data_IF_894317618482
#
_entry.id   IF_894317618482
#
_cell.length_a   1.000
_cell.length_b   1.000
_cell.length_c   1.000
_cell.angle_alpha   90.00
_cell.angle_beta   90.00
_cell.angle_gamma   90.00
#
_symmetry.space_group_name_H-M   'P 1'
#
loop_
_entity.id
_entity.type
_entity.pdbx_description
1 polymer ?
#
# COMPACT_ATOMS: atom_id res chain seq x y z
N UNK A 1 38.26 6.22 -29.53
CA UNK A 1 37.17 7.17 -29.11
C UNK A 1 35.93 6.11 -30.07
N UNK A 2 36.26 5.90 -31.13
CA UNK A 2 35.20 5.11 -31.98
C UNK A 2 34.72 3.54 -31.48
N UNK A 3 35.35 2.79 -30.17
CA UNK A 3 34.91 1.76 -29.35
C UNK A 3 33.96 1.93 -28.47
N UNK A 4 34.13 3.11 -28.22
CA UNK A 4 32.91 3.54 -26.80
C UNK A 4 31.86 4.02 -27.48
N UNK A 5 31.88 4.77 -28.42
CA UNK A 5 30.77 5.04 -28.95
C UNK A 5 29.51 4.16 -29.43
N UNK A 6 30.44 3.13 -30.10
CA UNK A 6 29.70 1.96 -30.70
C UNK A 6 28.81 1.03 -29.24
N UNK A 7 29.68 0.98 -28.38
CA UNK A 7 29.29 0.11 -27.24
C UNK A 7 28.34 0.33 -26.51
N UNK A 8 28.27 2.27 -26.39
CA UNK A 8 26.92 3.15 -25.93
C UNK A 8 25.66 3.12 -26.62
N UNK A 9 25.96 2.90 -27.89
CA UNK A 9 24.99 2.61 -28.93
C UNK A 9 24.61 1.90 -29.33
N UNK A 10 25.01 0.98 -28.65
CA UNK A 10 24.47 -0.73 -28.98
C UNK A 10 23.77 -1.32 -27.97
N UNK A 11 23.97 -0.79 -26.66
CA UNK A 11 23.44 -0.91 -25.34
C UNK A 11 22.27 0.07 -24.95
N UNK A 12 22.22 0.97 -25.58
CA UNK A 12 20.86 2.18 -25.37
C UNK A 12 19.67 1.35 -26.58
N UNK A 13 20.47 0.94 -27.72
CA UNK A 13 19.52 0.65 -28.54
C UNK A 13 19.43 -0.55 -28.65
N UNK A 14 19.21 -1.75 -27.38
CA UNK A 14 18.88 -2.89 -27.04
C UNK A 14 18.08 -2.49 -25.86
N UNK A 15 18.48 -1.81 -25.26
CA UNK A 15 17.49 -1.05 -23.92
C UNK A 15 16.07 -0.77 -24.18
N UNK A 16 16.01 0.14 -25.80
CA UNK A 16 14.92 0.32 -25.97
C UNK A 16 13.91 -0.40 -26.84
N UNK A 17 14.98 -1.51 -27.06
CA UNK A 17 13.77 -2.65 -28.03
C UNK A 17 13.34 -3.29 -27.30
N UNK A 18 14.07 -4.14 -25.86
CA UNK A 18 13.35 -4.28 -25.12
C UNK A 18 12.44 -3.73 -24.14
N UNK A 19 12.32 -2.28 -24.15
CA UNK A 19 11.48 -1.74 -23.58
C UNK A 19 10.19 -1.79 -24.65
N UNK A 20 10.11 -0.91 -25.64
CA UNK A 20 9.04 -1.24 -26.61
C UNK A 20 8.59 -2.63 -26.85
N UNK A 21 9.37 -4.11 -26.94
CA UNK A 21 8.71 -5.12 -26.60
C UNK A 21 7.77 -5.38 -25.43
N UNK A 22 8.34 -4.97 -24.71
CA UNK A 22 7.32 -5.48 -23.30
C UNK A 22 6.68 -4.47 -23.37
N UNK A 23 6.77 -3.45 -23.89
CA UNK A 23 5.54 -1.80 -23.60
C UNK A 23 4.36 -3.27 -24.86
N UNK A 24 4.90 -3.22 -26.01
CA UNK A 24 3.80 -4.24 -26.96
C UNK A 24 3.18 -4.94 -26.30
N UNK A 25 4.01 -5.87 -25.88
CA UNK A 25 3.43 -7.69 -25.03
C UNK A 25 1.96 -7.10 -23.84
N UNK A 26 2.08 -5.82 -23.64
CA UNK A 26 0.92 -5.86 -22.44
C UNK A 26 0.09 -4.91 -22.68
N UNK A 27 0.38 -4.51 -24.35
CA UNK A 27 -1.30 -3.90 -25.09
C UNK A 27 -2.07 -4.93 -25.25
N UNK A 28 -3.39 -4.10 -24.83
CA UNK A 28 -4.87 -4.57 -24.67
C UNK A 28 -5.20 -4.24 -25.81
N UNK A 29 -6.27 -4.49 -26.67
CA UNK A 29 -6.24 -3.48 -28.15
C UNK A 29 -7.52 -2.60 -27.43
N UNK A 30 -8.18 -2.67 -25.91
CA UNK A 30 -8.95 -1.72 -25.51
C UNK A 30 -8.48 -0.32 -24.95
N UNK A 31 -7.04 -0.39 -24.45
CA UNK A 31 -6.27 0.24 -24.08
C UNK A 31 -5.82 1.17 -25.19
N UNK A 32 -5.10 0.65 -26.34
CA UNK A 32 -4.84 1.07 -27.37
C UNK A 32 -5.74 2.22 -27.80
N UNK A 33 -7.01 1.93 -28.43
CA UNK A 33 -7.96 2.61 -28.57
C UNK A 33 -8.23 3.55 -27.80
N UNK A 34 -8.44 3.41 -26.18
CA UNK A 34 -8.18 4.27 -25.25
C UNK A 34 -7.07 5.55 -25.28
N UNK A 35 -6.08 4.99 -25.44
CA UNK A 35 -4.91 6.15 -25.82
C UNK A 35 -4.59 7.11 -26.96
N UNK A 36 -5.33 6.41 -28.01
CA UNK A 36 -5.78 7.24 -29.74
C UNK A 36 -6.65 8.81 -28.77
N UNK A 37 -7.81 8.35 -28.23
CA UNK A 37 -8.84 8.83 -28.08
C UNK A 37 -8.55 9.92 -27.08
N UNK A 38 -7.41 9.60 -25.76
CA UNK A 38 -7.79 10.27 -24.82
C UNK A 38 -5.70 10.66 -24.59
N UNK A 39 -5.75 11.64 -24.92
CA UNK A 39 -4.42 12.45 -25.38
C UNK A 39 -3.74 12.46 -23.59
N UNK A 40 -4.20 12.58 -22.27
CA UNK A 40 -3.84 12.65 -21.11
C UNK A 40 -2.95 11.08 -20.74
N UNK A 41 -3.58 10.06 -21.56
CA UNK A 41 -3.70 8.53 -21.34
C UNK A 41 -2.52 8.45 -21.78
N UNK A 42 -2.13 8.60 -23.29
CA UNK A 42 -0.89 9.23 -24.20
C UNK A 42 0.20 9.50 -23.67
N UNK A 43 -0.03 10.65 -22.97
CA UNK A 43 1.15 11.36 -22.42
C UNK A 43 2.06 10.52 -21.25
N UNK A 44 0.72 10.08 -20.62
CA UNK A 44 1.52 9.55 -19.42
C UNK A 44 2.40 7.86 -20.04
N UNK A 45 1.63 6.99 -20.79
CA UNK A 45 2.45 6.10 -21.63
C UNK A 45 4.04 6.68 -22.09
N UNK A 46 3.79 7.99 -22.99
CA UNK A 46 5.44 8.25 -23.49
C UNK A 46 6.30 8.64 -22.71
N UNK A 47 5.66 9.69 -21.36
CA UNK A 47 6.32 9.80 -20.24
C UNK A 47 6.93 8.20 -19.39
N UNK A 48 6.56 7.67 -19.32
CA UNK A 48 6.79 6.33 -18.63
C UNK A 48 7.98 5.31 -19.79
N UNK A 49 7.50 5.38 -20.78
CA UNK A 49 8.53 4.90 -21.85
C UNK A 49 9.90 5.49 -21.70
N UNK A 50 9.95 6.78 -22.21
CA UNK A 50 11.12 7.64 -22.17
C UNK A 50 11.87 7.73 -20.57
N UNK A 51 11.38 7.38 -19.41
CA UNK A 51 11.60 7.81 -18.08
C UNK A 51 11.83 9.21 -17.62
N UNK A 52 10.88 10.39 -18.63
CA UNK A 52 11.39 11.82 -18.11
C UNK A 52 10.13 11.94 -16.85
N UNK A 53 10.97 12.44 -15.84
CA UNK A 53 10.24 13.17 -14.63
C UNK A 53 9.22 14.07 -15.27
N UNK A 54 7.76 13.92 -13.76
CA UNK A 54 7.76 15.57 -13.52
C UNK A 54 8.55 16.18 -12.41
N UNK A 55 7.95 17.33 -12.81
CA UNK A 55 8.58 18.49 -11.71
C UNK A 55 8.43 18.37 -10.39
N UNK A 56 9.18 18.28 -9.64
CA UNK A 56 8.83 18.27 -8.16
C UNK A 56 8.32 19.45 -7.52
N UNK A 57 7.46 19.42 -6.85
CA UNK A 57 6.89 20.63 -5.99
C UNK A 57 7.04 20.66 -4.93
N UNK A 58 6.43 21.62 -3.98
CA UNK A 58 6.38 21.28 -2.16
C UNK A 58 5.35 20.24 -1.79
N UNK A 59 5.59 19.59 -0.80
CA UNK A 59 4.77 18.35 0.05
C UNK A 59 3.84 18.34 -0.27
N UNK A 60 3.32 19.61 0.09
CA UNK A 60 1.84 20.39 0.21
C UNK A 60 0.96 20.08 -0.94
N UNK A 61 1.39 20.71 -2.39
CA UNK A 61 1.00 20.33 -3.56
C UNK A 61 0.90 19.14 -3.75
N UNK A 62 1.66 18.29 -3.56
CA UNK A 62 1.57 16.27 -4.00
C UNK A 62 0.46 16.34 -3.07
N UNK A 63 0.00 16.31 -1.36
CA UNK A 63 -0.70 15.96 -0.56
C UNK A 63 -1.84 16.52 -0.97
N UNK A 64 -2.25 17.79 -1.25
CA UNK A 64 -3.59 18.01 -1.35
C UNK A 64 -4.16 17.33 -2.77
N UNK A 65 -3.49 17.02 -3.88
CA UNK A 65 -3.68 16.51 -5.10
C UNK A 65 -3.54 15.30 -4.63
N UNK A 66 -3.02 14.44 -4.33
CA UNK A 66 -3.85 13.01 -3.63
C UNK A 66 -4.87 13.06 -3.04
N UNK A 67 -5.10 13.98 -1.99
CA UNK A 67 -6.54 13.98 -1.17
C UNK A 67 -7.61 14.61 -1.99
N UNK A 68 -7.70 15.05 -2.96
CA UNK A 68 -8.69 15.56 -3.59
C UNK A 68 -8.65 14.19 -4.79
N UNK A 69 -7.60 13.76 -5.20
CA UNK A 69 -7.93 12.17 -5.80
C UNK A 69 -8.95 11.13 -5.05
N UNK A 70 -8.53 10.98 -4.08
CA UNK A 70 -9.21 10.48 -2.96
C UNK A 70 -10.26 10.60 -2.81
N UNK A 71 -10.65 11.97 -2.70
CA UNK A 71 -12.21 12.38 -2.16
C UNK A 71 -12.90 12.27 -3.65
N UNK A 72 -12.62 12.54 -5.27
CA UNK A 72 -13.32 12.20 -5.77
C UNK A 72 -13.18 10.89 -6.58
N UNK A 73 -12.74 9.84 -6.07
CA UNK A 73 -12.45 8.39 -5.82
C UNK A 73 -13.83 7.78 -5.06
N UNK A 74 -13.90 8.34 -4.08
CA UNK A 74 -15.20 8.57 -3.16
C UNK A 74 -16.72 8.71 -3.58
N UNK A 75 -16.77 10.05 -4.56
CA UNK A 75 -18.01 11.07 -4.82
C UNK A 75 -18.15 10.02 -6.27
N UNK A 76 -17.17 9.66 -6.69
CA UNK A 76 -17.70 8.93 -7.82
C UNK A 76 -18.79 7.83 -8.00
N UNK A 77 -18.21 6.52 -6.88
CA UNK A 77 -18.85 5.61 -6.57
C UNK A 77 -20.67 6.10 -6.25
N UNK A 78 -21.10 6.79 -5.64
CA UNK A 78 -22.33 7.54 -5.19
C UNK A 78 -22.60 6.88 -4.11
N UNK A 79 -21.62 6.03 -3.55
CA UNK A 79 -22.18 4.86 -2.24
C UNK A 79 -21.87 5.67 -1.30
N UNK A 80 -20.72 6.02 -0.98
CA UNK A 80 -19.85 6.41 0.08
C UNK A 80 -18.22 5.36 0.46
N UNK A 81 -18.44 4.35 -0.30
CA UNK A 81 -17.26 3.93 -0.25
C UNK A 81 -16.08 4.45 -1.56
N UNK A 82 -14.92 3.95 -1.57
CA UNK A 82 -13.61 4.49 -2.70
C UNK A 82 -14.06 3.56 -3.90
N UNK A 83 -14.06 4.01 -4.99
CA UNK A 83 -13.39 3.67 -6.10
C UNK A 83 -12.03 2.65 -6.01
N UNK A 84 -12.04 1.84 -6.31
CA UNK A 84 -10.61 0.80 -6.41
C UNK A 84 -9.61 1.35 -6.74
N UNK A 85 -9.70 1.85 -8.18
CA UNK A 85 -8.98 2.54 -9.01
C UNK A 85 -9.54 3.06 -10.30
N UNK A 86 -8.51 4.13 -10.87
CA UNK A 86 -9.08 4.89 -12.07
C UNK A 86 -8.02 3.79 -13.39
N UNK A 87 -8.75 3.15 -13.96
CA UNK A 87 -7.48 1.77 -14.97
C UNK A 87 -8.02 2.31 -16.50
N UNK A 88 -7.13 2.33 -17.08
CA UNK A 88 -6.98 2.87 -18.59
C UNK A 88 -7.66 2.66 -19.54
N UNK A 89 -8.41 0.88 -19.30
CA UNK A 89 -9.35 0.29 -19.90
C UNK A 89 -10.72 0.44 -19.73
N UNK A 90 -11.13 0.95 -18.22
CA UNK A 90 -12.49 1.03 -17.62
C UNK A 90 -13.26 2.28 -17.59
N UNK A 91 -11.74 3.13 -17.10
CA UNK A 91 -11.69 4.24 -16.30
C UNK A 91 -12.29 4.00 -14.29
N UNK A 92 -12.65 4.68 -13.94
CA UNK A 92 -13.03 4.48 -12.57
C UNK A 92 -14.20 2.83 -12.16
N UNK A 93 -13.29 2.00 -11.46
CA UNK A 93 -13.87 1.07 -10.66
C UNK A 93 -14.97 0.94 -9.83
N UNK A 94 -15.61 -0.18 -9.15
CA UNK A 94 -16.68 -0.42 -8.43
C UNK A 94 -15.75 0.23 -6.98
N UNK A 95 -16.81 0.55 -5.86
CA UNK A 95 -15.93 0.51 -4.64
C UNK A 95 -15.43 -0.53 -4.20
N UNK A 96 -14.46 -0.26 -3.36
CA UNK A 96 -13.64 -1.15 -2.39
C UNK A 96 -13.42 -1.48 -0.93
N UNK A 97 -14.45 -2.33 -0.60
CA UNK A 97 -14.44 -2.37 0.92
C UNK A 97 -13.01 -2.24 1.93
N UNK A 98 -12.14 -3.36 1.43
CA UNK A 98 -10.74 -2.80 1.95
C UNK A 98 -9.88 -2.05 2.09
N UNK A 99 -10.02 -1.12 0.88
CA UNK A 99 -9.37 0.01 0.57
C UNK A 99 -10.00 1.37 1.07
N UNK A 100 -11.21 1.35 0.99
CA UNK A 100 -12.33 2.10 1.96
C UNK A 100 -12.41 2.05 3.06
N UNK A 101 -12.19 1.19 4.01
CA UNK A 101 -11.98 0.76 5.48
C UNK A 101 -10.31 1.41 5.82
N UNK A 102 -9.16 1.50 5.46
CA UNK A 102 -8.14 2.15 5.94
C UNK A 102 -7.70 3.25 5.12
N UNK A 103 -8.61 3.83 3.95
CA UNK A 103 -8.97 5.11 3.41
C UNK A 103 -9.56 6.42 4.95
N UNK A 104 -10.36 5.69 5.72
CA UNK A 104 -11.11 6.53 6.71
C UNK A 104 -9.64 7.28 7.70
N UNK A 105 -9.35 6.13 8.22
CA UNK A 105 -8.09 6.96 8.92
C UNK A 105 -7.11 7.89 8.17
N UNK A 106 -6.78 7.69 6.94
CA UNK A 106 -6.02 8.57 6.01
C UNK A 106 -6.99 9.95 5.68
N UNK A 107 -7.98 9.99 5.74
CA UNK A 107 -8.89 10.88 5.68
C UNK A 107 -9.34 11.87 7.30
N UNK A 108 -9.30 10.89 8.21
CA UNK A 108 -9.36 11.57 9.75
C UNK A 108 -7.89 12.37 10.16
N UNK A 109 -7.18 11.42 9.72
CA UNK A 109 -5.29 11.95 9.99
C UNK A 109 -5.57 13.50 8.99
N UNK A 110 -5.60 13.43 7.83
CA UNK A 110 -5.72 14.74 6.82
C UNK A 110 -6.57 15.89 7.50
N UNK A 111 -8.08 15.16 8.04
CA UNK A 111 -8.27 16.28 8.73
C UNK A 111 -7.66 17.39 9.69
N UNK A 112 -7.15 16.54 11.14
CA UNK A 112 -6.25 16.95 11.35
C UNK A 112 -5.24 17.77 10.93
N UNK A 113 -4.55 17.48 10.43
CA UNK A 113 -3.02 18.10 9.75
C UNK A 113 -3.41 19.28 9.21
N UNK A 114 -5.05 19.56 7.94
CA UNK A 114 -5.08 20.98 7.34
C UNK A 114 -5.88 21.84 8.54
N UNK A 115 -6.71 21.24 9.92
CA UNK A 115 -7.96 21.56 10.23
C UNK A 115 -9.38 22.16 9.55
N UNK A 116 -9.30 20.67 8.94
CA UNK A 116 -10.63 20.45 7.68
C UNK A 116 -11.66 19.14 7.89
N UNK A 117 -12.76 19.85 9.03
CA UNK A 117 -14.01 19.12 9.28
C UNK A 117 -14.69 18.08 7.97
N UNK A 118 -14.34 18.79 6.77
CA UNK A 118 -15.21 17.97 5.70
C UNK A 118 -14.39 16.97 5.39
N UNK A 119 -13.27 16.87 5.73
CA UNK A 119 -12.63 14.95 5.49
C UNK A 119 -13.29 14.32 6.73
N UNK A 120 -13.43 14.67 8.08
CA UNK A 120 -13.93 14.27 8.87
C UNK A 120 -15.52 13.78 8.20
N UNK A 121 -16.31 14.48 7.68
CA UNK A 121 -17.90 13.63 7.30
C UNK A 121 -17.79 12.92 5.87
N UNK A 122 -16.50 13.01 5.71
CA UNK A 122 -15.91 11.88 4.17
C UNK A 122 -15.70 10.41 4.85
N UNK A 123 -15.21 10.33 5.74
CA UNK A 123 -14.75 8.95 6.60
C UNK A 123 -15.79 8.82 7.52
N UNK A 124 -16.74 9.36 8.24
CA UNK A 124 -17.85 9.25 8.29
C UNK A 124 -19.16 8.44 7.16
N UNK A 125 -19.60 9.03 6.35
CA UNK A 125 -19.99 8.35 5.02
C UNK A 125 -19.07 7.19 4.77
N UNK A 126 -17.85 6.76 4.49
CA UNK A 126 -17.20 5.87 4.28
C UNK A 126 -17.76 4.53 5.09
N UNK A 127 -17.32 4.77 6.52
CA UNK A 127 -17.56 4.04 7.67
C UNK A 127 -19.26 3.57 7.73
N UNK A 128 -19.89 4.35 7.46
CA UNK A 128 -21.39 3.60 7.55
C UNK A 128 -22.19 3.58 6.09
N UNK A 129 -21.11 3.65 5.08
CA UNK A 129 -20.96 2.39 3.92
C UNK A 129 -20.71 1.26 4.10
N UNK A 130 -19.57 1.02 4.76
CA UNK A 130 -18.99 -0.23 4.70
C UNK A 130 -19.85 -1.22 6.52
N UNK A 131 -20.65 0.02 7.02
CA UNK A 131 -21.57 -0.88 8.16
C UNK A 131 -23.12 -1.23 7.55
N UNK A 132 -23.41 -0.54 6.34
CA UNK A 132 -24.47 -0.53 5.85
C UNK A 132 -24.32 -2.19 4.89
N UNK A 133 -22.91 -2.38 4.40
CA UNK A 133 -22.13 -3.20 3.17
C UNK A 133 -22.11 -4.95 4.57
N UNK A 134 -22.03 -4.24 5.59
CA UNK A 134 -21.24 -5.60 6.67
C UNK A 134 -22.43 -7.09 6.27
N UNK A 135 -21.28 -7.83 6.14
CA UNK A 135 -22.30 -9.51 6.63
C UNK A 135 -22.66 -9.76 7.65
N UNK A 136 -23.70 -10.10 7.70
CA UNK A 136 -24.43 -10.77 9.12
C UNK A 136 -23.56 -11.93 10.22
N UNK A 137 -22.49 -12.19 9.36
CA UNK A 137 -21.75 -12.51 10.27
C UNK A 137 -20.44 -11.51 11.14
N UNK A 138 -21.03 -10.58 10.76
CA UNK A 138 -20.08 -9.52 11.00
C UNK A 138 -18.06 -9.43 10.36
N UNK A 139 -18.20 -10.37 9.17
CA UNK A 139 -17.51 -9.96 8.25
C UNK A 139 -17.51 -9.29 7.44
N UNK A 140 -16.29 -8.50 6.56
CA UNK A 140 -16.39 -7.72 5.59
C UNK A 140 -16.16 -8.30 4.34
N UNK A 141 -17.00 -7.65 3.14
CA UNK A 141 -17.32 -8.59 1.43
C UNK A 141 -15.58 -8.26 1.10
N UNK A 142 -15.96 -9.61 0.14
CA UNK A 142 -14.50 -9.71 -0.73
C UNK A 142 -14.25 -8.73 -2.02
N UNK A 143 -12.74 -8.25 -2.52
CA UNK A 143 -12.96 -7.95 -3.82
C UNK A 143 -13.60 -6.41 -4.30
N UNK A 144 -13.88 -5.84 -5.57
CA UNK A 144 -14.32 -4.89 -5.98
C UNK A 144 -16.19 -4.91 -5.97
N UNK A 145 -16.90 -4.00 -5.38
CA UNK A 145 -18.41 -4.38 -5.77
C UNK A 145 -18.68 -4.92 -4.46
N UNK A 146 -20.04 -5.42 -4.22
CA UNK A 146 -20.93 -5.98 -3.52
C UNK A 146 -20.98 -7.31 -3.24
N UNK A 147 -20.02 -8.02 -2.57
CA UNK A 147 -19.85 -9.45 -3.46
C UNK A 147 -20.51 -10.16 -2.17
N UNK A 148 -20.68 -11.72 -2.20
CA UNK A 148 -21.54 -12.39 -1.28
C UNK A 148 -19.98 -13.28 -0.41
N UNK A 149 -19.10 -13.09 -0.88
CA UNK A 149 -17.98 -13.68 0.57
C UNK A 149 -17.13 -13.02 1.21
N UNK A 150 -17.18 -13.57 2.07
CA UNK A 150 -15.96 -12.56 3.30
C UNK A 150 -14.60 -12.72 2.73
N UNK A 151 -13.93 -11.97 3.01
CA UNK A 151 -12.18 -11.57 3.18
C UNK A 151 -11.83 -11.26 4.57
N UNK A 152 -10.98 -12.22 5.40
CA UNK A 152 -9.96 -11.70 6.33
C UNK A 152 -9.16 -10.53 6.76
N UNK A 153 -8.30 -10.28 5.49
CA UNK A 153 -7.46 -9.11 4.89
C UNK A 153 -8.49 -7.92 4.89
N UNK A 154 -9.80 -7.92 4.48
CA UNK A 154 -10.55 -7.08 4.10
C UNK A 154 -11.04 -6.43 5.25
N UNK A 155 -11.58 -7.60 6.70
CA UNK A 155 -12.47 -7.37 7.56
C UNK A 155 -11.35 -6.62 8.68
N UNK A 156 -10.00 -6.72 8.46
CA UNK A 156 -9.03 -6.48 9.03
C UNK A 156 -8.71 -5.01 8.79
N UNK A 157 -8.66 -4.48 7.66
CA UNK A 157 -8.53 -3.21 7.26
C UNK A 157 -9.55 -2.61 7.65
N UNK A 158 -10.78 -2.60 7.33
CA UNK A 158 -12.31 -2.44 8.24
C UNK A 158 -12.32 -1.83 9.69
N UNK A 159 -12.02 -2.84 10.30
CA UNK A 159 -11.86 -3.31 11.49
C UNK A 159 -11.16 -1.52 12.06
N UNK A 160 -9.95 -1.41 11.41
CA UNK A 160 -8.89 -0.20 11.80
C UNK A 160 -9.80 0.94 11.38
N UNK A 161 -10.00 1.29 10.05
CA UNK A 161 -11.25 2.48 9.80
C UNK A 161 -12.56 2.88 10.93
N UNK A 162 -13.24 1.81 11.39
CA UNK A 162 -13.95 2.07 12.44
C UNK A 162 -13.55 2.20 14.29
N UNK A 163 -11.98 1.76 14.40
CA UNK A 163 -11.94 2.17 15.73
C UNK A 163 -11.38 3.37 15.24
N UNK A 164 -10.61 3.84 14.13
CA UNK A 164 -10.28 5.45 14.49
C UNK A 164 -11.27 6.48 13.75
N UNK A 165 -12.88 6.02 13.97
CA UNK A 165 -14.07 6.60 13.43
C UNK A 165 -14.57 6.77 14.82
N UNK A 166 -14.41 5.52 15.50
CA UNK A 166 -15.19 5.38 17.25
C UNK A 166 -13.86 6.74 18.15
N UNK A 167 -12.66 6.47 17.90
CA UNK A 167 -12.03 7.35 18.29
C UNK A 167 -11.88 8.85 18.58
N UNK A 168 -12.66 8.88 16.95
CA UNK A 168 -12.10 10.82 16.44
C UNK A 168 -14.78 11.28 16.68
N UNK A 169 -15.11 10.02 16.37
CA UNK A 169 -16.41 10.75 16.79
C UNK A 169 -17.70 10.11 18.33
N UNK A 170 -16.86 9.41 19.30
CA UNK A 170 -17.57 8.33 20.03
C UNK A 170 -19.13 7.81 20.00
N UNK A 171 -19.23 7.42 18.38
CA UNK A 171 -20.14 6.55 18.18
C UNK A 171 -19.80 5.65 18.24
N UNK A 172 -21.13 4.54 19.37
CA UNK A 172 -20.58 3.60 19.52
C UNK A 172 -20.91 2.06 17.84
N UNK A 173 -21.97 2.98 17.23
CA UNK A 173 -22.06 2.16 15.71
C UNK A 173 -21.01 1.36 15.19
N UNK A 174 -19.67 2.22 14.99
CA UNK A 174 -18.41 1.90 14.62
C UNK A 174 -17.79 0.95 16.03
N UNK A 175 -17.59 1.05 16.90
CA UNK A 175 -17.90 -0.32 17.84
C UNK A 175 -17.84 -1.54 17.71
N UNK A 176 -19.66 -1.15 17.53
CA UNK A 176 -20.15 -2.35 17.73
C UNK A 176 -19.89 -3.48 16.14
N UNK A 177 -19.82 -2.37 15.09
CA UNK A 177 -19.25 -3.10 14.09
C UNK A 177 -18.27 -3.72 13.69
N UNK A 178 -17.01 -3.05 14.71
CA UNK A 178 -15.34 -3.55 14.42
C UNK A 178 -15.65 -4.53 15.53
N UNK A 179 -16.10 -5.24 17.08
CA UNK A 179 -16.62 -5.67 17.94
C UNK A 179 -16.89 -7.00 16.41
N UNK A 180 -18.08 -6.69 16.09
CA UNK A 180 -18.42 -8.40 15.55
C UNK A 180 -17.70 -8.27 14.09
N UNK A 181 -17.20 -7.60 13.71
CA UNK A 181 -15.68 -7.87 12.81
C UNK A 181 -14.26 -8.78 13.69
N UNK A 182 -14.32 -8.48 14.80
CA UNK A 182 -12.88 -8.95 15.58
C UNK A 182 -13.81 -10.64 15.96
N UNK A 183 -14.45 -10.74 16.62
CA UNK A 183 -15.23 -11.98 16.61
C UNK A 183 -15.33 -12.49 15.97
N UNK A 184 -16.05 -12.58 14.55
CA UNK A 184 -15.85 -13.23 13.12
C UNK A 184 -14.27 -13.59 13.01
N UNK A 185 -13.16 -12.85 12.72
CA UNK A 185 -12.14 -12.76 12.66
C UNK A 185 -11.10 -14.22 13.84
N UNK A 186 -11.80 -14.15 15.37
CA UNK A 186 -11.10 -14.82 16.54
C UNK A 186 -11.52 -16.32 15.95
N UNK A 187 -13.51 -16.54 15.23
CA UNK A 187 -13.98 -17.60 15.14
C UNK A 187 -13.58 -18.24 14.29
N UNK A 188 -12.77 -17.82 13.43
CA UNK A 188 -12.21 -18.58 12.19
C UNK A 188 -10.53 -18.72 12.04
N UNK A 189 -9.63 -18.19 12.62
CA UNK A 189 -8.89 -18.28 13.44
C UNK A 189 -8.30 -19.81 13.97
N UNK A 190 -7.08 -20.58 12.66
CA UNK A 190 -6.77 -21.70 13.00
C UNK A 190 -5.93 -21.40 14.57
N UNK A 191 -5.70 -22.70 15.36
CA UNK A 191 -4.70 -22.63 16.83
C UNK A 191 -3.87 -22.46 16.64
N UNK A 192 -2.93 -22.11 15.94
CA UNK A 192 -1.78 -21.31 15.47
C UNK A 192 -1.93 -20.07 15.52
N UNK A 193 -2.98 -19.55 15.37
CA UNK A 193 -2.96 -18.16 14.82
C UNK A 193 -3.22 -17.61 13.56
N UNK A 194 -2.65 -18.85 12.44
CA UNK A 194 -3.09 -17.98 10.76
C UNK A 194 -4.48 -18.41 10.59
N UNK A 195 -5.15 -17.68 9.53
CA UNK A 195 -5.86 -17.61 8.63
C UNK A 195 -5.97 -18.31 7.51
N UNK A 196 -6.91 -19.34 7.19
CA UNK A 196 -6.78 -20.22 5.97
C UNK A 196 -7.72 -19.76 5.03
N UNK A 197 -9.24 -20.38 5.61
CA UNK A 197 -10.35 -20.09 4.83
C UNK A 197 -10.47 -18.36 5.15
N UNK A 198 -11.08 -17.94 3.73
CA UNK A 198 -11.57 -16.74 3.32
C UNK A 198 -10.32 -15.75 3.20
N UNK A 199 -9.17 -16.26 3.31
CA UNK A 199 -7.98 -15.75 2.47
C UNK A 199 -7.82 -15.59 1.08
N UNK A 200 -7.05 -14.90 0.44
CA UNK A 200 -6.91 -14.52 -0.76
C UNK A 200 -6.12 -16.11 -1.24
N UNK A 201 -6.50 -16.70 -2.67
CA UNK A 201 -6.67 -17.80 -2.56
C UNK A 201 -6.72 -19.10 -1.69
N UNK A 202 -7.16 -19.10 -0.51
CA UNK A 202 -7.23 -19.84 0.51
C UNK A 202 -6.18 -20.50 0.88
N UNK A 203 -5.20 -19.52 1.38
CA UNK A 203 -3.77 -19.52 1.93
C UNK A 203 -3.30 -18.78 2.39
N UNK A 204 -2.90 -19.56 4.06
CA UNK A 204 -2.21 -18.24 5.33
C UNK A 204 -1.14 -17.26 4.15
N UNK A 205 -1.33 -16.19 5.18
CA UNK A 205 -0.37 -15.03 4.59
C UNK A 205 0.39 -14.57 5.99
N UNK A 206 1.62 -14.11 5.36
CA UNK A 206 2.51 -13.30 6.54
C UNK A 206 1.94 -12.07 6.76
N UNK A 207 1.42 -11.25 5.62
CA UNK A 207 1.09 -9.79 5.38
C UNK A 207 -0.39 -10.06 6.24
N UNK A 208 -0.85 -10.99 6.93
CA UNK A 208 -2.58 -11.27 7.64
C UNK A 208 -1.91 -10.35 9.50
N UNK A 209 -0.83 -10.33 9.73
CA UNK A 209 0.14 -9.44 10.54
C UNK A 209 -0.57 -7.59 10.96
N UNK A 210 -1.06 -7.52 9.56
CA UNK A 210 -2.29 -6.41 9.80
C UNK A 210 -3.43 -6.34 10.35
N UNK A 211 -4.10 -7.54 10.13
CA UNK A 211 -5.09 -8.11 10.68
C UNK A 211 -4.61 -8.43 12.31
N UNK A 212 -3.64 -8.80 12.45
CA UNK A 212 -3.37 -9.31 13.85
C UNK A 212 -3.46 -7.59 14.83
N UNK A 213 -2.86 -6.83 14.03
CA UNK A 213 -2.67 -4.98 14.47
C UNK A 213 -3.81 -4.67 14.65
N UNK A 214 -5.38 -4.95 13.57
CA UNK A 214 -6.66 -4.34 14.11
C UNK A 214 -7.06 -5.50 15.37
N UNK A 215 -6.64 -6.49 15.60
CA UNK A 215 -7.20 -7.31 16.63
C UNK A 215 -6.63 -6.70 17.90
N UNK A 216 -5.18 -6.26 17.93
CA UNK A 216 -4.74 -5.44 18.68
C UNK A 216 -4.95 -4.40 19.24
N UNK A 217 -5.63 -3.57 18.29
CA UNK A 217 -5.97 -1.79 18.24
C UNK A 217 -7.55 -2.50 18.91
N UNK A 218 -8.59 -3.59 18.65
CA UNK A 218 -9.67 -3.71 19.38
C UNK A 218 -9.07 -4.35 20.47
N UNK A 219 -8.31 -4.90 20.75
CA UNK A 219 -7.98 -5.64 22.58
C UNK A 219 -7.96 -4.28 23.82
N UNK A 220 -7.10 -3.41 22.83
CA UNK A 220 -6.91 -2.39 23.92
C UNK A 220 -8.26 -1.36 23.80
N UNK A 221 -8.83 -1.24 22.86
CA UNK A 221 -10.46 -0.72 23.08
C UNK A 221 -11.59 -1.45 23.99
N UNK A 222 -11.14 -2.65 23.61
CA UNK A 222 -12.29 -3.38 24.48
C UNK A 222 -12.09 -4.05 25.88
N UNK A 223 -10.81 -4.07 26.15
CA UNK A 223 -10.19 -4.96 27.23
C UNK A 223 -10.25 -6.58 27.13
N UNK A 224 -10.34 -7.01 25.84
CA UNK A 224 -10.52 -8.24 25.15
C UNK A 224 -9.58 -9.12 25.31
N UNK A 225 -9.22 -9.84 26.23
CA UNK A 225 -8.30 -11.14 26.08
C UNK A 225 -7.89 -12.14 24.63
N UNK A 226 -9.02 -12.60 24.62
CA UNK A 226 -9.59 -13.16 23.02
C UNK A 226 -9.10 -12.33 21.74
N UNK A 227 -9.10 -11.39 21.74
CA UNK A 227 -8.47 -10.37 20.43
C UNK A 227 -7.08 -10.37 20.21
N UNK A 228 -6.59 -10.20 21.86
CA UNK A 228 -5.03 -9.91 21.87
C UNK A 228 -4.40 -11.19 21.71
N UNK A 229 -5.19 -12.39 22.55
CA UNK A 229 -4.54 -13.95 22.42
C UNK A 229 -4.24 -14.40 21.00
N UNK A 230 -5.68 -14.01 20.26
CA UNK A 230 -5.78 -14.52 18.66
C UNK A 230 -4.49 -13.70 17.82
N UNK A 231 -4.75 -12.08 18.43
CA UNK A 231 -3.67 -11.31 17.54
C UNK A 231 -1.70 -12.31 17.54
N UNK A 232 -1.21 -12.28 19.40
CA UNK A 232 -0.31 -13.11 19.82
C UNK A 232 0.26 -13.97 18.89
N UNK A 233 -1.01 -15.29 18.43
CA UNK A 233 -0.88 -16.71 18.52
C UNK A 233 -0.18 -16.17 16.60
N UNK A 234 -1.22 -15.33 15.74
CA UNK A 234 -0.70 -14.98 14.64
C UNK A 234 0.74 -14.19 14.30
N UNK A 235 0.94 -13.43 15.09
CA UNK A 235 2.37 -12.71 15.05
C UNK A 235 3.87 -14.12 15.62
N UNK A 236 3.49 -14.99 16.83
CA UNK A 236 4.14 -15.59 16.60
C UNK A 236 4.56 -16.98 15.68
N UNK A 237 3.08 -16.84 15.00
CA UNK A 237 3.49 -17.63 13.65
C UNK A 237 4.44 -16.87 12.45
N UNK A 238 3.79 -15.67 12.30
CA UNK A 238 4.83 -15.28 11.19
C UNK A 238 6.03 -15.02 11.42
N UNK A 239 6.50 -15.17 12.83
CA UNK A 239 8.16 -14.85 13.29
C UNK A 239 8.31 -16.56 12.91
N UNK A 240 7.96 -17.53 13.27
CA UNK A 240 8.01 -18.67 12.66
C UNK A 240 8.41 -18.86 11.45
N UNK A 241 8.18 -17.97 10.43
CA UNK A 241 8.43 -17.84 8.92
C UNK A 241 9.36 -17.42 8.86
N UNK A 242 10.29 -16.82 9.36
CA UNK A 242 11.17 -15.60 9.04
C UNK A 242 12.61 -16.89 9.23
N UNK A 243 13.27 -17.03 8.21
CA UNK A 243 14.93 -17.67 8.19
C UNK A 243 15.70 -17.02 8.21
N UNK A 244 16.87 -17.60 8.61
CA UNK A 244 18.36 -17.04 9.52
C UNK A 244 18.78 -15.44 8.81
N UNK A 245 18.15 -15.67 7.62
CA UNK A 245 18.41 -14.37 6.55
C UNK A 245 17.44 -13.45 6.76
N UNK A 246 16.69 -13.75 7.80
CA UNK A 246 15.38 -12.46 8.18
C UNK A 246 14.11 -12.74 6.78
N UNK A 247 14.37 -13.45 5.75
CA UNK A 247 13.07 -13.74 5.12
C UNK A 247 11.80 -14.40 5.58
N UNK A 248 10.53 -13.65 5.25
CA UNK A 248 9.55 -14.34 5.84
C UNK A 248 8.75 -14.84 4.57
N UNK A 249 8.75 -16.28 5.07
CA UNK A 249 7.87 -16.89 3.73
C UNK A 249 6.37 -16.47 3.68
N UNK A 250 5.39 -17.04 2.80
CA UNK A 250 3.90 -16.50 2.38
C UNK A 250 4.05 -15.33 2.56
N UNK A 251 5.04 -14.31 1.83
CA UNK A 251 4.59 -12.60 2.03
C UNK A 251 3.91 -12.58 0.56
N UNK A 252 3.76 -13.15 -0.49
CA UNK A 252 3.30 -13.52 -1.46
C UNK A 252 1.43 -13.44 -1.37
N UNK A 253 1.12 -13.36 -2.65
CA UNK A 253 -0.41 -14.40 -3.01
C UNK A 253 -0.80 -15.35 -3.13
N UNK A 254 -0.34 -16.15 -3.94
CA UNK A 254 0.23 -17.59 -4.04
C UNK A 254 1.59 -18.12 -3.30
N UNK A 255 1.68 -19.30 -3.13
CA UNK A 255 2.70 -19.70 -2.28
C UNK A 255 4.22 -19.89 -3.92
N UNK A 256 3.98 -19.91 -4.61
CA UNK A 256 5.34 -20.12 -5.49
C UNK A 256 5.47 -18.38 -6.34
N UNK A 257 4.43 -17.53 -5.97
CA UNK A 257 4.83 -16.51 -6.36
C UNK A 257 5.93 -15.34 -5.32
N UNK A 258 6.99 -14.93 -5.72
CA UNK A 258 7.60 -13.93 -5.83
C UNK A 258 7.40 -12.97 -5.22
N UNK A 259 6.99 -12.17 -3.99
CA UNK A 259 6.33 -11.57 -2.83
C UNK A 259 6.68 -10.17 -3.86
N UNK A 260 5.68 -9.56 -4.13
CA UNK A 260 5.74 -7.88 -4.57
C UNK A 260 6.22 -6.60 -3.32
N UNK A 261 7.03 -6.03 -3.79
CA UNK A 261 7.23 -4.96 -2.43
C UNK A 261 6.17 -4.82 -1.74
N UNK A 262 5.05 -4.43 -2.43
CA UNK A 262 3.48 -4.02 -1.70
C UNK A 262 3.41 -5.25 -0.53
N UNK A 263 3.03 -6.17 -0.90
CA UNK A 263 2.68 -7.23 0.40
C UNK A 263 4.47 -7.28 1.29
N UNK A 264 5.00 -7.59 1.30
CA UNK A 264 6.47 -7.28 2.09
C UNK A 264 6.31 -6.32 3.23
N UNK A 265 5.98 -5.11 2.64
CA UNK A 265 5.36 -4.00 3.35
C UNK A 265 4.38 -4.35 3.97
N UNK A 266 3.38 -5.14 3.55
CA UNK A 266 2.20 -4.81 4.59
C UNK A 266 2.95 -6.00 5.60
N UNK A 267 3.23 -6.73 5.49
CA UNK A 267 4.12 -7.81 6.41
C UNK A 267 4.99 -7.36 7.64
N UNK A 268 5.72 -6.10 7.11
CA UNK A 268 6.48 -5.52 7.76
C UNK A 268 5.92 -4.23 8.63
N UNK A 269 5.05 -3.67 7.74
CA UNK A 269 4.02 -2.85 8.73
C UNK A 269 3.11 -3.18 9.81
N UNK A 270 2.79 -4.20 9.47
CA UNK A 270 1.51 -4.80 10.38
C UNK A 270 2.99 -5.33 11.55
N UNK A 271 3.71 -6.18 11.74
CA UNK A 271 4.47 -6.66 12.47
C UNK A 271 4.97 -5.27 13.35
N UNK A 272 5.53 -3.94 12.78
CA UNK A 272 5.77 -2.72 13.62
C UNK A 272 4.47 -2.26 14.40
N UNK A 273 3.71 -2.24 13.55
CA UNK A 273 2.40 -2.01 14.68
C UNK A 273 1.94 -2.76 15.46
N UNK A 274 1.77 -3.79 15.44
CA UNK A 274 1.76 -5.18 16.37
C UNK A 274 2.92 -4.68 17.95
N UNK A 275 4.35 -4.41 17.48
CA UNK A 275 5.12 -4.07 18.15
C UNK A 275 4.98 -3.43 19.76
N UNK A 276 3.96 -1.99 18.89
CA UNK A 276 3.50 -1.22 20.11
C UNK A 276 2.65 -1.52 20.92
N UNK A 277 1.58 -3.21 20.95
CA UNK A 277 1.23 -3.49 21.33
C UNK A 277 1.27 -4.78 22.68
N UNK A 278 3.05 -4.31 22.91
CA UNK A 278 3.69 -5.70 22.86
C UNK A 278 4.83 -4.96 23.70
N UNK A 279 5.32 -5.97 24.69
CA UNK A 279 6.11 -6.31 25.90
C UNK A 279 7.49 -7.21 26.07
N UNK A 280 8.06 -7.10 26.69
CA UNK A 280 9.31 -8.29 27.20
C UNK A 280 10.09 -8.87 25.22
N UNK A 281 10.15 -10.05 25.56
CA UNK A 281 11.41 -10.61 24.31
C UNK A 281 10.53 -10.52 23.36
N UNK A 282 9.27 -11.04 23.33
CA UNK A 282 8.46 -10.65 21.63
C UNK A 282 8.44 -9.40 20.88
N UNK A 283 7.97 -8.64 21.94
CA UNK A 283 8.58 -7.00 21.29
C UNK A 283 9.87 -6.60 21.02
N UNK A 284 11.03 -6.75 21.57
CA UNK A 284 12.16 -7.28 21.05
C UNK A 284 12.36 -8.07 19.91
N UNK A 285 11.47 -9.23 19.33
CA UNK A 285 12.62 -9.90 18.51
C UNK A 285 11.42 -9.58 17.25
N UNK A 286 10.26 -8.93 17.20
CA UNK A 286 9.43 -8.39 16.33
C UNK A 286 10.28 -7.63 15.52
N UNK A 287 10.51 -6.41 16.66
CA UNK A 287 11.02 -5.04 15.73
C UNK A 287 12.69 -5.15 15.46
N UNK A 288 13.67 -6.46 15.63
CA UNK A 288 14.81 -6.53 14.96
C UNK A 288 14.46 -7.38 14.04
N UNK A 289 13.35 -8.08 13.79
CA UNK A 289 12.99 -8.63 12.24
C UNK A 289 12.27 -7.72 11.54
N UNK A 290 11.58 -6.77 11.75
CA UNK A 290 11.65 -5.62 11.00
C UNK A 290 12.60 -4.84 10.62
N UNK A 291 13.43 -4.06 11.46
CA UNK A 291 14.81 -3.04 11.50
C UNK A 291 15.61 -4.10 10.42
N UNK A 292 15.96 -5.31 10.76
CA UNK A 292 16.82 -6.20 9.64
C UNK A 292 16.16 -6.16 8.21
N UNK A 293 14.99 -6.56 7.91
CA UNK A 293 14.61 -6.77 6.71
C UNK A 293 14.28 -5.41 6.25
N UNK A 294 14.04 -4.09 6.81
CA UNK A 294 14.40 -2.95 6.71
C UNK A 294 15.04 -2.43 5.47
N UNK A 295 17.03 -3.07 6.59
CA UNK A 295 17.76 -2.73 6.48
C UNK A 295 18.50 -3.59 4.93
N UNK A 296 17.94 -4.77 4.79
CA UNK A 296 17.97 -5.45 3.29
C UNK A 296 17.48 -4.50 2.33
N UNK A 297 16.17 -4.58 2.57
CA UNK A 297 15.44 -3.42 1.56
C UNK A 297 16.31 -1.81 1.39
N UNK A 298 16.49 -1.36 2.63
CA UNK A 298 17.56 -0.10 1.99
C UNK A 298 18.89 0.01 1.49
N UNK A 299 19.28 -1.43 1.55
CA UNK A 299 20.45 -1.65 1.49
C UNK A 299 20.32 -1.65 0.04
N UNK A 300 19.53 -2.70 -1.04
CA UNK A 300 19.08 -2.64 -2.39
C UNK A 300 18.79 -1.48 -2.73
N UNK A 301 17.89 -0.68 -2.69
CA UNK A 301 17.80 0.50 -2.78
C UNK A 301 18.54 1.47 -2.98
N UNK A 302 20.01 1.41 -1.91
CA UNK A 302 21.33 2.06 -2.38
C UNK A 302 22.21 1.93 -2.83
N UNK A 303 22.10 0.43 -3.43
CA UNK A 303 23.53 -0.40 -3.75
C UNK A 303 23.07 -0.42 -5.56
N UNK A 304 22.14 0.05 -6.03
CA UNK A 304 21.37 0.54 -7.48
C UNK A 304 21.74 -0.83 -8.20
N UNK A 305 21.90 -2.03 -7.60
CA UNK A 305 22.21 -3.07 -8.58
C UNK A 305 21.09 -3.67 -9.01
N UNK A 306 20.95 -3.01 -10.00
CA UNK A 306 18.99 -3.08 -11.19
C UNK A 306 19.17 -4.72 -11.90
N UNK A 307 17.95 -4.94 -12.26
CA UNK A 307 17.75 -5.70 -13.48
C UNK A 307 18.23 -4.72 -14.52
N UNK A 308 18.99 -5.57 -15.34
CA UNK A 308 19.56 -4.97 -16.56
C UNK A 308 18.84 -4.06 -17.23
N UNK A 309 17.23 -4.44 -17.32
CA UNK A 309 16.41 -4.07 -18.01
C UNK A 309 15.30 -3.03 -17.20
N UNK A 310 15.41 -2.77 -15.97
CA UNK A 310 14.67 -2.03 -14.83
C UNK A 310 15.00 -0.04 -14.93
N UNK A 311 14.31 0.63 -15.00
CA UNK A 311 14.47 2.06 -15.02
C UNK A 311 15.24 1.78 -13.27
N UNK A 312 16.71 2.58 -13.28
CA UNK A 312 17.52 2.56 -13.14
C UNK A 312 17.56 3.20 -11.54
N UNK A 313 16.28 4.09 -11.26
CA UNK A 313 16.15 4.72 -10.36
C UNK A 313 15.14 4.60 -9.13
N UNK A 314 14.58 3.07 -9.09
CA UNK A 314 13.67 3.11 -8.59
C UNK A 314 13.48 1.82 -7.61
N UNK A 315 13.00 1.20 -6.95
CA UNK A 315 13.36 -0.21 -6.21
C UNK A 315 12.25 -0.82 -6.96
N UNK A 316 13.08 -2.28 -7.00
CA UNK A 316 11.76 -3.69 -7.51
C UNK A 316 10.72 -3.58 -7.25
N UNK A 317 10.01 -4.14 -7.93
CA UNK A 317 8.34 -4.42 -7.14
C UNK A 317 8.50 -5.85 -6.90
N UNK A 318 9.10 -6.46 -7.07
CA UNK A 318 9.17 -8.07 -6.43
C UNK A 318 11.00 -8.37 -6.17
N UNK A 319 11.05 -8.98 -5.18
CA UNK A 319 12.22 -10.15 -4.53
C UNK A 319 11.87 -11.10 -4.34
N UNK A 320 12.85 -11.81 -4.59
CA UNK A 320 12.96 -13.18 -4.30
C UNK A 320 13.49 -13.77 -2.13
N UNK A 321 14.01 -15.03 -1.91
CA UNK A 321 13.83 -15.41 -0.37
C UNK A 321 15.54 -14.71 -0.60
N UNK A 322 16.55 -14.72 -1.20
CA UNK A 322 17.89 -14.04 -1.09
C UNK A 322 17.73 -12.61 -0.71
N UNK A 323 16.71 -11.99 -0.84
CA UNK A 323 16.60 -10.17 -0.91
C UNK A 323 16.79 -9.72 -2.68
N UNK A 324 16.99 -10.52 -3.10
CA UNK A 324 17.22 -10.40 -4.80
C UNK A 324 16.54 -9.72 -5.72
N UNK A 325 16.50 -8.58 -6.27
CA UNK A 325 15.26 -7.63 -6.94
C UNK A 325 15.30 -8.73 -8.38
N UNK A 326 14.17 -9.31 -8.74
CA UNK A 326 13.84 -10.01 -9.49
C UNK A 326 12.68 -9.18 -10.37
N UNK A 327 12.02 -8.09 -10.20
CA UNK A 327 11.00 -7.34 -11.35
C UNK A 327 11.73 -6.50 -12.16
N UNK A 328 11.12 -6.42 -13.22
CA UNK A 328 11.36 -4.69 -14.28
C UNK A 328 10.66 -3.79 -14.12
N UNK A 329 9.74 -4.03 -13.15
CA UNK A 329 9.14 -2.46 -12.71
C UNK A 329 9.31 -2.69 -11.25
N UNK A 330 8.80 -1.46 -10.85
CA UNK A 330 9.02 -0.55 -9.41
C UNK A 330 6.64 -0.65 -9.01
N UNK A 331 7.14 -1.34 -7.90
CA UNK A 331 5.92 -1.26 -7.45
C UNK A 331 5.56 0.16 -6.18
N UNK A 332 4.76 1.10 -6.68
CA UNK A 332 4.41 2.38 -6.50
C UNK A 332 4.02 2.32 -5.43
N UNK A 333 3.02 1.41 -5.20
CA UNK A 333 2.12 1.24 -3.50
C UNK A 333 3.18 0.98 -2.19
N UNK A 334 4.07 -0.29 -3.04
CA UNK A 334 5.12 -0.64 -1.77
C UNK A 334 6.09 0.56 -1.23
N UNK A 335 6.68 0.84 -2.58
CA UNK A 335 7.49 2.11 -2.19
C UNK A 335 6.84 3.43 -1.01
N UNK A 336 5.82 3.52 -1.81
CA UNK A 336 5.06 4.61 -0.61
C UNK A 336 4.91 3.83 1.23
N UNK A 337 4.40 2.40 1.27
CA UNK A 337 4.60 1.89 2.53
C UNK A 337 5.94 1.77 2.92
N UNK A 338 6.99 1.55 2.16
CA UNK A 338 8.37 1.97 2.84
C UNK A 338 8.36 3.22 3.55
N UNK A 339 8.17 4.05 2.63
CA UNK A 339 8.41 5.19 3.35
C UNK A 339 7.50 5.26 4.92
N UNK A 340 6.71 5.00 4.73
CA UNK A 340 6.20 4.91 6.32
C UNK A 340 6.90 4.05 7.22
N UNK A 341 7.25 2.96 6.85
CA UNK A 341 8.06 2.39 7.45
C UNK A 341 9.38 2.64 7.79
N UNK A 342 10.16 3.41 7.21
CA UNK A 342 11.65 3.72 7.41
C UNK A 342 11.45 4.87 7.90
N UNK A 343 10.14 6.05 7.66
CA UNK A 343 9.77 7.17 9.02
C UNK A 343 9.74 7.00 10.27
N UNK A 344 9.18 5.59 11.02
CA UNK A 344 8.31 4.80 11.76
C UNK A 344 9.56 4.62 12.31
N UNK A 345 10.73 3.63 11.86
CA UNK A 345 11.95 3.19 11.73
C UNK A 345 13.01 4.20 12.00
N UNK A 346 13.53 5.48 11.50
CA UNK A 346 14.22 6.71 12.00
C UNK A 346 13.42 7.49 13.37
N UNK A 347 12.24 7.23 13.57
CA UNK A 347 11.84 8.08 14.84
C UNK A 347 11.95 7.13 15.81
N UNK A 348 11.80 5.52 15.81
CA UNK A 348 12.47 4.51 16.57
C UNK A 348 14.11 4.24 16.86
N UNK A 349 14.85 4.61 15.68
CA UNK A 349 16.05 3.84 15.60
C UNK A 349 16.80 5.57 15.73
N UNK A 350 16.80 6.43 15.56
CA UNK A 350 17.30 7.43 15.12
C UNK A 350 18.16 7.62 13.83
N UNK A 351 18.49 6.17 13.69
CA UNK A 351 19.20 5.87 12.11
C UNK A 351 18.82 7.13 10.90
N UNK A 352 19.65 7.95 10.75
CA UNK A 352 19.15 8.84 9.12
C UNK A 352 19.61 8.29 7.89
N UNK A 353 19.86 6.85 7.84
CA UNK A 353 19.68 6.34 7.02
C UNK A 353 18.40 5.93 6.44
N UNK A 354 17.48 5.73 7.01
CA UNK A 354 16.06 5.60 6.81
C UNK A 354 15.12 6.73 6.55
N UNK A 355 15.55 7.97 7.40
CA UNK A 355 15.26 9.30 6.73
C UNK A 355 15.24 9.20 5.18
N UNK A 356 17.18 9.62 5.11
CA UNK A 356 17.72 9.82 3.72
C UNK A 356 16.87 8.75 2.66
N UNK A 357 16.72 7.93 2.90
CA UNK A 357 15.94 7.13 1.90
C UNK A 357 14.66 7.43 1.41
N UNK A 358 13.78 7.66 2.53
CA UNK A 358 12.57 7.82 2.95
C UNK A 358 12.17 9.53 1.71
N UNK A 359 13.28 9.99 2.02
CA UNK A 359 13.13 11.17 1.17
C UNK A 359 13.35 11.21 -0.39
N UNK A 360 14.22 10.68 -0.50
CA UNK A 360 14.73 10.33 -2.04
C UNK A 360 13.60 9.01 -2.67
N UNK A 361 12.46 8.26 -2.26
CA UNK A 361 11.33 7.41 -2.17
C UNK A 361 10.56 8.52 -2.52
N UNK A 362 10.24 9.29 -1.81
CA UNK A 362 8.86 10.38 -1.72
C UNK A 362 8.95 11.47 -2.84
N UNK A 363 10.25 11.75 -3.36
CA UNK A 363 10.64 12.63 -4.51
C UNK A 363 10.24 11.64 -5.82
N UNK A 364 11.07 10.47 -5.80
CA UNK A 364 10.46 9.11 -6.70
C UNK A 364 8.76 9.05 -7.50
N UNK A 365 8.70 9.31 -6.20
CA UNK A 365 6.87 9.18 -6.28
C UNK A 365 6.37 10.61 -6.40
N UNK A 366 6.57 11.65 -6.44
CA UNK A 366 6.23 13.03 -6.97
C UNK A 366 6.66 12.99 -8.38
N UNK A 367 7.74 12.72 -9.04
CA UNK A 367 8.06 12.35 -9.89
C UNK A 367 7.25 11.31 -11.28
N UNK A 368 6.37 11.19 -10.70
CA UNK A 368 4.97 10.05 -11.16
C UNK A 368 3.98 10.89 -11.17
N UNK A 369 3.61 11.40 -9.77
CA UNK A 369 2.18 11.87 -9.75
C UNK A 369 2.22 13.10 -10.75
N UNK A 370 1.06 13.59 -11.79
CA UNK A 370 0.53 14.16 -12.22
C UNK A 370 -0.31 15.14 -11.83
N UNK A 371 -0.05 16.11 -11.02
CA UNK A 371 -1.24 17.20 -10.34
C UNK A 371 -1.12 18.02 -11.28
N UNK A 372 -1.30 18.24 -12.81
CA UNK A 372 -1.62 18.97 -13.57
C UNK A 372 -2.10 18.52 -14.51
N UNK A 373 -2.10 17.33 -14.54
CA UNK A 373 -3.07 16.33 -15.72
C UNK A 373 -5.02 17.29 -15.82
N UNK A 374 -5.07 17.35 -16.73
CA UNK A 374 -6.78 17.88 -16.70
C UNK A 374 -7.69 16.85 -17.14
N UNK A 375 -7.35 15.38 -16.46
CA UNK A 375 -7.55 14.28 -16.52
C UNK A 375 -8.14 13.66 -15.14
N UNK A 376 -9.38 13.84 -14.74
CA UNK A 376 -9.03 13.73 -13.19
C UNK A 376 -9.24 12.41 -12.47
N UNK A 377 -9.23 11.26 -13.07
CA UNK A 377 -8.32 10.06 -12.90
C UNK A 377 -7.16 10.08 -12.62
N UNK A 378 -6.68 10.75 -13.41
CA UNK A 378 -5.06 10.86 -13.57
C UNK A 378 -4.37 11.86 -12.36
N UNK A 379 -4.93 13.18 -12.45
CA UNK A 379 -4.60 14.06 -11.40
C UNK A 379 -4.54 13.83 -10.34
N UNK A 380 -3.18 13.43 -9.32
CA UNK A 380 -2.78 13.68 -7.68
C UNK A 380 -2.90 12.11 -7.59
N UNK A 381 -3.64 11.24 -8.70
CA UNK A 381 -3.15 9.78 -8.64
C UNK A 381 -1.98 9.23 -8.24
N UNK A 382 -1.75 8.50 -7.50
CA UNK A 382 -0.60 7.30 -8.05
C UNK A 382 -0.46 5.91 -8.56
N UNK A 383 0.20 5.98 -9.41
CA UNK A 383 0.24 5.08 -10.60
C UNK A 383 0.12 3.09 -9.71
N UNK A 384 0.06 2.72 -10.05
CA UNK A 384 0.17 1.08 -9.41
C UNK A 384 1.79 0.46 -9.46
N UNK A 385 2.27 0.74 -11.13
CA UNK A 385 3.51 0.23 -10.90
C UNK A 385 4.43 1.82 -11.95
N UNK A 386 5.69 1.97 -11.71
CA UNK A 386 6.47 2.33 -12.96
C UNK A 386 7.66 1.34 -13.32
N UNK A 387 7.32 1.31 -14.84
CA UNK A 387 6.24 1.96 -15.79
C UNK A 387 4.68 1.59 -15.78
N UNK A 388 3.81 2.10 -15.81
CA UNK A 388 2.60 1.91 -15.59
C UNK A 388 2.06 0.94 -16.02
N UNK A 389 2.80 0.18 -17.13
CA UNK A 389 2.41 -1.27 -17.91
C UNK A 389 3.41 -2.14 -16.84
N UNK A 390 3.93 -2.30 -15.70
CA UNK A 390 4.09 -2.76 -14.98
C UNK A 390 3.21 -4.30 -14.25
N UNK A 391 3.65 -5.17 -13.97
CA UNK A 391 2.86 -6.41 -13.43
C UNK A 391 1.56 -6.39 -12.53
N UNK A 392 2.14 -5.27 -11.28
CA UNK A 392 1.21 -4.55 -10.20
C UNK A 392 0.20 -3.57 -11.07
N UNK A 393 -0.85 -3.74 -10.61
CA UNK A 393 -2.06 -2.88 -10.88
C UNK A 393 -1.22 -2.01 -12.37
N UNK A 394 -1.42 -3.30 -13.25
CA UNK A 394 -1.32 -2.87 -14.90
C UNK A 394 -2.22 -1.39 -15.30
N UNK A 395 -1.78 -0.53 -16.04
CA UNK A 395 -2.69 0.80 -16.69
C UNK A 395 -3.30 1.04 -15.64
N UNK A 396 -3.51 1.04 -14.58
CA UNK A 396 -4.13 1.99 -13.42
C UNK A 396 -3.76 2.24 -12.18
N UNK A 397 -4.40 3.44 -11.73
CA UNK A 397 -4.32 4.27 -10.74
C UNK A 397 -5.10 3.83 -9.24
N UNK A 398 -4.41 2.70 -8.64
CA UNK A 398 -5.31 1.89 -7.61
C UNK A 398 -4.69 3.25 -6.14
N UNK A 399 -6.20 3.74 -5.48
CA UNK A 399 -6.50 4.28 -4.43
C UNK A 399 -5.72 4.36 -2.97
N UNK A 400 -5.34 2.84 -3.37
CA UNK A 400 -4.38 2.27 -2.36
C UNK A 400 -2.78 2.89 -2.31
N UNK A 401 -2.12 3.21 -3.76
CA UNK A 401 -1.14 4.08 -3.64
C UNK A 401 -1.39 5.34 -3.53
N UNK A 402 -2.05 6.10 -3.84
CA UNK A 402 -2.76 6.90 -3.52
C UNK A 402 -2.38 7.71 -2.08
N UNK A 403 -3.00 6.58 -1.28
CA UNK A 403 -3.77 6.95 -0.10
C UNK A 403 -2.20 6.09 0.98
N UNK A 404 -1.50 5.28 0.70
CA UNK A 404 -0.50 5.16 0.99
C UNK A 404 0.43 6.49 0.93
N UNK A 405 0.58 6.76 -0.30
CA UNK A 405 1.99 7.93 -0.80
C UNK A 405 1.44 9.17 0.38
N UNK A 406 0.14 9.47 0.47
CA UNK A 406 -0.62 10.99 1.70
C UNK A 406 -0.17 10.62 3.18
N UNK A 407 -0.38 9.40 3.36
CA UNK A 407 0.03 8.90 4.71
C UNK A 407 1.67 8.79 4.93
N UNK A 408 2.17 9.11 4.02
CA UNK A 408 3.63 9.26 3.95
C UNK A 408 4.26 10.87 4.15
N UNK A 409 3.67 11.33 3.31
CA UNK A 409 3.94 12.77 3.18
C UNK A 409 3.51 13.37 4.35
N UNK A 410 2.12 13.01 5.15
CA UNK A 410 1.56 13.30 6.27
C UNK A 410 2.75 13.23 7.63
N UNK A 411 3.24 11.93 7.84
CA UNK A 411 4.64 11.34 8.54
C UNK A 411 5.14 12.45 8.65
N UNK A 412 5.68 13.03 7.20
CA UNK A 412 6.99 13.41 7.07
C UNK A 412 6.97 14.68 7.65
N UNK A 413 5.85 15.75 7.07
CA UNK A 413 5.30 16.49 7.54
C UNK A 413 5.46 16.60 9.58
N UNK A 414 4.81 16.25 10.20
CA UNK A 414 4.86 15.54 10.73
C UNK A 414 6.33 15.60 11.77
N UNK A 415 7.03 14.77 11.53
CA UNK A 415 8.39 14.51 12.10
C UNK A 415 9.17 15.49 11.62
N UNK A 416 8.84 16.56 10.79
CA UNK A 416 10.14 17.35 10.18
C UNK A 416 9.58 18.79 11.19
N UNK A 417 8.34 19.05 11.70
CA UNK A 417 8.07 19.97 12.05
C UNK A 417 8.75 20.27 13.64
N UNK A 418 9.44 21.34 13.66
CA UNK A 418 10.04 21.71 15.33
C UNK A 418 8.92 21.29 16.03
N UNK A 419 9.86 20.55 16.77
CA UNK A 419 9.24 20.53 19.05
C UNK A 419 9.51 21.97 19.07
N UNK A 420 7.71 22.61 19.11
CA UNK A 420 7.32 23.69 20.14
C UNK A 420 7.56 23.92 21.46
#
# INVERSE_FOLDING_TARGET
YSQHVVLFHNQNMSSFLYKFRTLLSRFKPVVIIRLILHPSLFKVTIRHFFGVPLKITQNRYHLESAMEWLSLSQDITGTGGSAASFGFESGWASPYPETSGYIISTFLRYASFVNDPDYIERAIRMGDWEIEIQMPSGAVRGGSGINDYPIVFNTGMVILGWADLYKATNDNRYLNAAIRGSDWLCSISENDGRWIRHTYNNIPHAYHSRVAWALLVMSDLTSSDLYRETAIRNIRWVLSLASDNGWIDLMGFSRDEMPLTHTIAYTLRGLLECSEYMEGDLKLKVRDLVISNSERLLLRYEKKKRHPNANPAYLSGRFNANWQPVANFSCLTGNAQLAIIWLKLYRLTSDARFLNATLKILDQLKEVQDISSSNHGIRGGIPGSFPIWGEYMQWSYPNWATKFFADALILQEELMKPLE
#
